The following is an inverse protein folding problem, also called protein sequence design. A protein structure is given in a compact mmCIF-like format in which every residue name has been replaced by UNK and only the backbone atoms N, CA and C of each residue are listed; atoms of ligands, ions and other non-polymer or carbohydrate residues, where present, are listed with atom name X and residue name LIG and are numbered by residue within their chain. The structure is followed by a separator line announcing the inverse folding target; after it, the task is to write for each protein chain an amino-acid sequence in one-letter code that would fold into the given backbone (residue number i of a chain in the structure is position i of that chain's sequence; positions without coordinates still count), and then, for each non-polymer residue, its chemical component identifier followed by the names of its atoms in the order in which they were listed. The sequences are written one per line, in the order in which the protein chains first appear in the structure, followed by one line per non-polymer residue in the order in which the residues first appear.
data_IF_515336920685
#
_entry.id   IF_515336920685
#
_cell.length_a   1.000
_cell.length_b   1.000
_cell.length_c   1.000
_cell.angle_alpha   90.00
_cell.angle_beta   90.00
_cell.angle_gamma   90.00
#
_symmetry.space_group_name_H-M   'P 1'
#
loop_
_entity.id
_entity.type
_entity.pdbx_description
1 polymer ?
#
# COMPACT_ATOMS: atom_id res chain seq x y z
N UNK A 1 34.84 11.74 10.44
CA UNK A 1 35.04 11.07 8.83
C UNK A 1 33.78 11.82 8.26
N UNK A 2 33.79 12.49 7.35
CA UNK A 2 33.14 12.40 6.72
C UNK A 2 33.21 12.02 4.96
N UNK A 3 32.76 11.39 4.26
CA UNK A 3 32.99 10.49 3.19
C UNK A 3 31.89 11.35 2.25
N UNK A 4 32.59 11.91 1.34
CA UNK A 4 31.79 12.74 -0.03
C UNK A 4 32.08 12.39 -1.39
N UNK A 5 31.53 12.04 -2.34
CA UNK A 5 32.22 11.72 -3.43
C UNK A 5 30.58 12.10 -4.62
N UNK A 6 30.62 12.53 -5.55
CA UNK A 6 29.48 13.29 -6.51
C UNK A 6 28.64 12.17 -6.86
N UNK A 7 28.21 11.39 -6.66
CA UNK A 7 27.39 9.77 -6.68
C UNK A 7 26.82 9.38 -5.64
N UNK A 8 27.02 9.89 -4.30
CA UNK A 8 27.14 9.43 -3.34
C UNK A 8 25.17 8.63 -2.76
N UNK A 9 24.90 10.06 -3.53
CA UNK A 9 23.30 9.53 -3.17
C UNK A 9 22.53 8.93 -4.08
N UNK A 10 23.03 8.41 -5.48
CA UNK A 10 22.94 7.81 -6.35
C UNK A 10 22.97 6.67 -5.82
N UNK A 11 24.47 6.15 -5.27
CA UNK A 11 24.76 5.02 -5.24
C UNK A 11 23.86 4.24 -3.38
N UNK A 12 24.07 5.34 -2.54
CA UNK A 12 22.90 5.09 -1.63
C UNK A 12 21.42 4.82 -1.99
N UNK A 13 20.88 5.29 -2.74
CA UNK A 13 19.60 5.41 -3.58
C UNK A 13 19.43 3.48 -3.89
N UNK A 14 20.68 2.93 -4.85
CA UNK A 14 20.73 1.71 -5.32
C UNK A 14 20.98 1.15 -4.53
N UNK A 15 21.66 1.45 -3.44
CA UNK A 15 21.85 0.26 -2.37
C UNK A 15 20.24 0.07 -1.74
N UNK A 16 19.75 0.58 -1.17
CA UNK A 16 18.51 0.53 -0.69
C UNK A 16 17.44 -0.18 -1.72
N UNK A 17 17.49 -0.07 -2.90
CA UNK A 17 16.73 -0.22 -3.89
C UNK A 17 16.47 -2.10 -3.98
N UNK A 18 17.98 -2.33 -4.16
CA UNK A 18 18.23 -3.87 -4.60
C UNK A 18 18.50 -4.31 -2.68
N UNK A 19 18.42 -4.01 -1.80
CA UNK A 19 18.47 -4.65 -0.15
C UNK A 19 16.79 -5.20 -0.11
N UNK A 20 16.49 -6.27 0.32
CA UNK A 20 15.67 -7.20 0.25
C UNK A 20 14.89 -6.43 1.85
N UNK A 21 16.14 -6.52 3.06
CA UNK A 21 15.59 -5.77 4.64
C UNK A 21 15.18 -4.33 4.05
N UNK A 22 15.73 -3.82 3.37
CA UNK A 22 15.36 -2.31 3.38
C UNK A 22 13.94 -2.09 2.56
N UNK A 23 13.56 -2.99 1.83
CA UNK A 23 12.70 -3.24 0.89
C UNK A 23 11.10 -4.09 1.71
N UNK A 24 11.52 -4.42 2.63
CA UNK A 24 10.29 -5.65 3.52
C UNK A 24 9.91 -4.58 4.49
N UNK A 25 11.06 -3.74 5.45
CA UNK A 25 10.91 -2.36 6.27
C UNK A 25 10.27 -1.44 5.80
N UNK A 26 10.15 -0.92 4.37
CA UNK A 26 9.64 0.02 3.88
C UNK A 26 8.22 0.15 3.64
N UNK A 27 8.09 1.47 4.74
CA UNK A 27 6.41 1.75 5.33
C UNK A 27 5.40 2.66 4.04
N UNK A 28 6.31 3.18 2.98
CA UNK A 28 6.14 3.56 2.05
C UNK A 28 5.56 2.55 1.03
N UNK A 29 4.63 1.80 1.25
CA UNK A 29 3.35 1.28 0.17
C UNK A 29 3.28 1.94 -0.79
N UNK A 30 3.55 1.45 -2.08
CA UNK A 30 3.15 1.77 -3.33
C UNK A 30 1.68 2.31 -3.24
N UNK A 31 1.49 3.51 -3.77
CA UNK A 31 -0.08 4.06 -3.97
C UNK A 31 -0.43 4.06 -5.09
N UNK A 32 -0.96 2.75 -4.97
CA UNK A 32 -2.09 2.38 -5.96
C UNK A 32 -2.67 2.89 -6.09
N UNK A 33 -3.21 3.79 -6.84
CA UNK A 33 -4.07 4.44 -7.46
C UNK A 33 -5.62 3.83 -7.16
N UNK A 34 -6.83 4.30 -6.03
CA UNK A 34 -7.65 3.63 -6.05
C UNK A 34 -8.66 3.49 -7.47
N UNK A 35 -8.22 2.32 -8.18
CA UNK A 35 -9.42 2.03 -9.56
C UNK A 35 -10.66 2.34 -9.36
N UNK A 36 -11.33 3.48 -9.77
CA UNK A 36 -13.34 3.62 -8.73
C UNK A 36 -13.62 2.72 -10.19
N UNK A 37 -14.51 1.39 -9.77
CA UNK A 37 -15.36 0.87 -10.83
C UNK A 37 -16.17 1.58 -11.24
N UNK A 38 -16.18 1.78 -12.97
CA UNK A 38 -17.05 2.54 -13.18
C UNK A 38 -18.93 1.64 -13.18
N UNK A 39 -19.66 2.23 -12.47
CA UNK A 39 -20.94 1.31 -11.84
C UNK A 39 -21.31 1.02 -13.41
N UNK A 40 -21.67 -0.23 -13.42
CA UNK A 40 -22.49 -1.04 -14.72
C UNK A 40 -23.89 -0.23 -14.46
N UNK A 41 -24.96 -0.54 -15.47
CA UNK A 41 -26.63 -0.73 -15.59
C UNK A 41 -26.79 -1.26 -14.76
N UNK A 42 -28.01 -1.07 -14.11
CA UNK A 42 -28.90 -2.06 -13.48
C UNK A 42 -28.39 -3.13 -13.32
N UNK A 43 -28.46 -4.16 -11.88
CA UNK A 43 -28.17 -5.83 -12.15
C UNK A 43 -26.85 -5.43 -12.54
N UNK A 44 -25.85 -5.28 -13.00
CA UNK A 44 -24.83 -5.79 -13.30
C UNK A 44 -23.79 -6.53 -12.32
N UNK A 45 -23.80 -5.86 -11.10
CA UNK A 45 -22.91 -6.50 -10.24
C UNK A 45 -23.71 -6.42 -8.60
N UNK A 46 -23.56 -7.10 -7.61
CA UNK A 46 -24.22 -7.33 -6.18
C UNK A 46 -22.75 -7.88 -5.62
N UNK A 47 -23.04 -6.86 -4.55
CA UNK A 47 -21.77 -7.19 -3.70
C UNK A 47 -22.56 -7.57 -2.56
N UNK A 48 -22.17 -8.49 -1.76
CA UNK A 48 -23.27 -9.48 -0.65
C UNK A 48 -21.84 -9.60 0.28
N UNK A 49 -22.41 -9.16 1.52
CA UNK A 49 -21.35 -9.08 2.40
C UNK A 49 -22.25 -9.88 4.00
N UNK A 50 -21.49 -10.48 4.64
CA UNK A 50 -22.09 -10.90 5.96
C UNK A 50 -21.44 -10.28 6.91
N UNK A 51 -22.00 -9.17 7.72
CA UNK A 51 -21.77 -8.90 9.28
C UNK A 51 -22.79 -9.58 10.28
N UNK A 52 -21.65 -9.34 11.20
CA UNK A 52 -21.95 -9.98 12.50
C UNK A 52 -22.20 -8.97 13.29
N UNK A 53 -23.80 -8.99 13.38
CA UNK A 53 -24.61 -7.48 14.33
C UNK A 53 -24.29 -8.36 15.24
N UNK A 54 -24.00 -7.40 16.69
CA UNK A 54 -24.43 -7.69 18.14
C UNK A 54 -25.99 -7.59 19.00
N UNK A 55 -25.65 -8.70 19.69
CA UNK A 55 -27.27 -8.70 20.19
C UNK A 55 -27.70 -7.24 20.48
N UNK A 56 -29.10 -6.80 19.89
CA UNK A 56 -29.51 -5.64 20.26
C UNK A 56 -29.79 -5.66 21.98
N UNK A 57 -29.40 -4.47 22.50
CA UNK A 57 -28.91 -4.37 24.00
C UNK A 57 -28.12 -4.73 24.72
N UNK A 58 -27.38 -5.31 24.06
CA UNK A 58 -25.78 -5.39 24.96
C UNK A 58 -24.99 -4.37 25.35
N UNK A 59 -24.76 -3.90 26.81
CA UNK A 59 -23.82 -3.13 27.25
C UNK A 59 -22.41 -3.88 27.15
#
# INVERSE_FOLDING_TARGET
MRFWWPMLANDVKWYIGMCHECQVQQTVKLHIPPTVPIPGSLFRKAHIDTMLMPKAGSY
#
